data_IF_047397662801
#
_entry.id   IF_047397662801
#
_cell.length_a   1.000
_cell.length_b   1.000
_cell.length_c   1.000
_cell.angle_alpha   90.00
_cell.angle_beta   90.00
_cell.angle_gamma   90.00
#
_symmetry.space_group_name_H-M   'P 1'
#
loop_
_entity.id
_entity.type
_entity.pdbx_description
1 polymer ?
#
# COMPACT_ATOMS: atom_id res chain seq x y z
N UNK A 1 -29.48 8.58 0.82
CA UNK A 1 -28.96 7.50 1.39
C UNK A 1 -30.18 7.02 0.92
N UNK A 2 -30.10 6.05 0.23
CA UNK A 2 -31.25 5.06 -0.57
C UNK A 2 -31.06 3.67 -1.02
N UNK A 3 -32.18 2.65 -0.60
CA UNK A 3 -32.06 1.46 -0.16
C UNK A 3 -32.86 0.78 -1.03
N UNK A 4 -32.29 -0.26 -2.39
CA UNK A 4 -32.69 -0.23 -3.46
C UNK A 4 -32.81 -1.96 -3.81
N UNK A 5 -34.05 -2.75 -5.11
CA UNK A 5 -33.75 -3.54 -5.90
C UNK A 5 -34.13 -3.18 -6.81
N UNK A 6 -34.00 -4.13 -7.98
CA UNK A 6 -33.45 -3.80 -9.46
C UNK A 6 -34.34 -2.55 -9.72
N UNK A 7 -35.91 -2.45 -9.37
CA UNK A 7 -36.72 -1.36 -10.25
C UNK A 7 -36.57 -0.09 -9.57
N UNK A 8 -35.73 -0.11 -8.46
CA UNK A 8 -35.43 1.04 -7.68
C UNK A 8 -34.66 2.15 -8.09
N UNK A 9 -33.23 1.07 -8.56
CA UNK A 9 -31.76 1.46 -9.42
C UNK A 9 -32.52 2.71 -9.89
N UNK A 10 -33.53 3.06 -10.79
CA UNK A 10 -33.94 4.06 -11.90
C UNK A 10 -33.95 5.39 -11.64
N UNK A 11 -34.79 5.53 -9.95
CA UNK A 11 -34.85 6.61 -9.60
C UNK A 11 -34.23 7.46 -8.92
N UNK A 12 -32.69 6.87 -8.43
CA UNK A 12 -31.81 7.53 -7.61
C UNK A 12 -30.90 8.31 -8.33
N UNK A 13 -30.31 7.38 -9.65
CA UNK A 13 -29.39 8.01 -10.48
C UNK A 13 -29.51 9.37 -10.91
N UNK A 14 -30.78 9.61 -11.34
CA UNK A 14 -30.88 11.06 -11.37
C UNK A 14 -30.53 11.82 -10.33
N UNK A 15 -29.98 11.84 -9.08
CA UNK A 15 -28.85 12.52 -8.16
C UNK A 15 -27.49 12.74 -8.90
N UNK A 16 -26.78 11.69 -9.94
CA UNK A 16 -25.71 12.18 -10.31
C UNK A 16 -25.79 12.03 -11.88
N UNK A 17 -26.99 12.09 -12.32
CA UNK A 17 -27.19 12.29 -13.81
C UNK A 17 -26.64 11.65 -14.95
N UNK A 18 -25.75 10.17 -14.38
CA UNK A 18 -24.85 9.80 -15.60
C UNK A 18 -25.32 7.96 -15.85
N UNK A 19 -26.18 8.25 -17.10
CA UNK A 19 -26.86 6.79 -16.91
C UNK A 19 -25.90 5.67 -17.29
N UNK A 20 -24.22 6.32 -17.20
CA UNK A 20 -23.22 4.82 -17.50
C UNK A 20 -22.85 4.71 -16.41
N UNK A 21 -23.37 5.61 -15.01
CA UNK A 21 -22.83 4.57 -13.62
C UNK A 21 -23.81 4.23 -12.77
N UNK A 22 -25.70 3.97 -13.80
CA UNK A 22 -26.66 3.28 -13.43
C UNK A 22 -26.16 2.17 -14.10
N UNK A 23 -26.10 2.16 -15.14
CA UNK A 23 -25.80 1.00 -16.29
C UNK A 23 -24.83 -0.22 -15.67
N UNK A 24 -23.39 0.15 -15.02
CA UNK A 24 -22.45 0.02 -14.70
C UNK A 24 -22.65 -0.71 -13.14
N UNK A 25 -23.42 -0.19 -12.15
CA UNK A 25 -24.05 -0.74 -11.19
C UNK A 25 -25.54 -1.54 -11.13
N UNK A 26 -26.50 -2.03 -12.69
CA UNK A 26 -27.16 -2.96 -13.01
C UNK A 26 -26.03 -4.04 -13.51
N UNK A 27 -25.25 -3.67 -14.57
CA UNK A 27 -23.98 -4.76 -14.76
C UNK A 27 -23.55 -5.55 -13.61
N UNK A 28 -22.90 -4.94 -12.80
CA UNK A 28 -22.14 -5.52 -11.75
C UNK A 28 -23.16 -6.59 -10.77
N UNK A 29 -24.58 -5.69 -10.21
CA UNK A 29 -25.15 -6.46 -9.71
C UNK A 29 -25.48 -7.84 -10.44
N UNK A 30 -25.99 -7.86 -11.45
CA UNK A 30 -26.09 -9.16 -12.11
C UNK A 30 -25.34 -9.91 -12.75
N UNK A 31 -24.15 -9.68 -12.63
CA UNK A 31 -23.03 -10.42 -12.73
C UNK A 31 -23.06 -11.63 -12.69
N UNK A 32 -22.43 -12.65 -13.01
CA UNK A 32 -22.26 -14.32 -12.63
C UNK A 32 -21.86 -14.05 -11.21
N UNK A 33 -20.46 -13.27 -11.50
CA UNK A 33 -19.17 -13.51 -9.68
C UNK A 33 -19.73 -11.68 -9.30
N UNK A 34 -20.96 -12.02 -8.80
CA UNK A 34 -21.35 -10.67 -8.14
C UNK A 34 -21.17 -10.99 -6.53
N UNK A 35 -20.19 -10.79 -5.50
CA UNK A 35 -19.86 -8.88 -6.00
C UNK A 35 -18.06 -8.69 -6.14
N UNK A 36 -17.64 -9.73 -7.00
CA UNK A 36 -16.12 -9.74 -7.04
C UNK A 36 -15.79 -9.42 -8.31
N UNK A 37 -16.40 -8.47 -8.69
CA UNK A 37 -16.27 -7.35 -9.90
C UNK A 37 -16.74 -6.00 -9.56
N UNK A 38 -15.68 -5.06 -10.58
CA UNK A 38 -15.73 -3.81 -10.03
C UNK A 38 -15.74 -3.11 -11.80
N UNK A 39 -16.13 -2.30 -12.03
CA UNK A 39 -16.92 -1.36 -13.49
C UNK A 39 -15.59 -0.37 -13.32
N UNK A 40 -14.56 0.29 -14.70
CA UNK A 40 -13.80 0.80 -14.44
C UNK A 40 -14.44 1.49 -15.96
N UNK A 41 -15.12 2.80 -15.79
CA UNK A 41 -15.65 3.75 -16.81
C UNK A 41 -16.36 2.52 -17.78
N UNK A 42 -17.28 1.38 -17.18
CA UNK A 42 -18.54 0.81 -18.30
C UNK A 42 -17.86 -0.55 -18.27
N UNK A 43 -16.40 -0.48 -18.16
CA UNK A 43 -15.80 -2.15 -18.66
C UNK A 43 -15.58 -2.92 -17.22
N UNK A 44 -15.80 -4.21 -17.16
CA UNK A 44 -16.01 -4.96 -16.05
C UNK A 44 -14.55 -5.82 -16.37
N UNK A 45 -14.31 -6.15 -14.81
CA UNK A 45 -13.08 -6.19 -14.36
C UNK A 45 -13.00 -7.10 -13.11
N UNK A 46 -12.19 -7.86 -12.55
CA UNK A 46 -12.10 -8.26 -11.22
C UNK A 46 -11.28 -7.48 -10.29
N UNK A 47 -12.79 -7.42 -9.18
CA UNK A 47 -12.59 -6.51 -7.88
C UNK A 47 -11.22 -7.12 -7.02
N UNK A 48 -9.89 -6.63 -6.79
CA UNK A 48 -9.01 -7.53 -6.12
C UNK A 48 -9.14 -7.15 -4.78
N UNK A 49 -10.21 -6.16 -4.05
CA UNK A 49 -10.47 -6.46 -2.77
C UNK A 49 -11.31 -7.83 -2.27
N UNK A 50 -11.71 -8.99 -3.07
CA UNK A 50 -12.05 -9.81 -3.24
C UNK A 50 -10.64 -11.11 -3.38
N UNK A 51 -10.06 -10.96 -3.98
CA UNK A 51 -9.29 -11.90 -4.32
C UNK A 51 -8.73 -12.95 -3.16
N UNK A 52 -8.47 -12.32 -1.97
CA UNK A 52 -8.08 -13.39 -0.85
C UNK A 52 -9.18 -13.45 0.27
N UNK A 53 -10.23 -12.75 0.03
CA UNK A 53 -11.92 -12.96 0.91
C UNK A 53 -11.99 -14.57 0.49
N UNK A 54 -12.89 -15.59 1.78
CA UNK A 54 -12.88 -16.72 2.26
C UNK A 54 -14.31 -17.00 1.07
N UNK A 55 -14.39 -17.87 0.50
CA UNK A 55 -15.60 -18.37 -0.31
C UNK A 55 -17.22 -18.13 0.40
N UNK A 56 -16.82 -18.52 1.42
CA UNK A 56 -18.07 -18.31 2.54
C UNK A 56 -18.86 -17.22 2.85
N UNK A 57 -18.01 -15.97 3.09
CA UNK A 57 -18.33 -14.81 3.23
C UNK A 57 -18.78 -14.45 1.37
N UNK A 58 -17.77 -14.62 1.04
CA UNK A 58 -18.69 -13.88 -0.58
C UNK A 58 -19.95 -14.61 -0.91
N UNK A 59 -19.96 -15.58 -0.36
CA UNK A 59 -21.28 -16.75 -1.05
C UNK A 59 -22.81 -16.17 0.08
N UNK A 60 -22.39 -15.62 1.27
CA UNK A 60 -22.69 -14.90 2.37
C UNK A 60 -23.59 -13.78 1.60
N UNK A 61 -22.39 -13.06 1.12
CA UNK A 61 -22.52 -11.61 0.81
C UNK A 61 -24.17 -11.66 -0.67
N UNK A 62 -23.69 -12.58 -1.30
CA UNK A 62 -24.37 -13.02 -2.31
C UNK A 62 -25.77 -13.34 -2.28
N UNK A 63 -25.50 -14.13 -0.78
CA UNK A 63 -27.19 -14.31 -0.83
C UNK A 63 -28.15 -13.39 -0.21
N UNK A 64 -27.33 -12.43 0.43
CA UNK A 64 -27.87 -11.65 1.84
C UNK A 64 -28.34 -10.28 0.29
N UNK A 65 -27.58 -10.02 -0.49
CA UNK A 65 -27.61 -8.84 -1.07
C UNK A 65 -27.41 -8.84 -2.56
N UNK A 66 -27.70 -10.32 -3.13
CA UNK A 66 -27.61 -10.83 -4.43
C UNK A 66 -28.93 -10.01 -5.14
N UNK A 67 -29.00 -10.66 -6.41
CA UNK A 67 -30.55 -9.92 -7.27
C UNK A 67 -32.14 -10.65 -6.48
N UNK A 68 -31.37 -12.14 -6.15
CA UNK A 68 -32.66 -12.99 -5.20
C UNK A 68 -32.20 -12.70 -3.37
N UNK A 69 -31.63 -11.82 -2.80
CA UNK A 69 -31.33 -11.29 -1.74
C UNK A 69 -32.85 -10.42 -0.89
N UNK A 70 -32.23 -10.72 0.12
CA UNK A 70 -33.35 -9.92 1.34
C UNK A 70 -33.18 -8.49 1.43
N UNK A 71 -31.51 -8.47 1.57
CA UNK A 71 -31.22 -7.02 2.54
C UNK A 71 -30.67 -6.30 0.47
N UNK A 72 -30.98 -5.05 1.15
CA UNK A 72 -30.93 -4.03 0.15
C UNK A 72 -29.28 -3.38 0.75
N UNK A 73 -28.72 -2.55 -0.42
CA UNK A 73 -27.43 -2.47 -0.13
C UNK A 73 -27.83 -0.48 -0.74
N UNK A 74 -26.54 -0.03 -0.07
CA UNK A 74 -26.84 1.97 -0.18
C UNK A 74 -26.04 2.30 -1.25
N UNK A 75 -25.95 3.16 -2.26
CA UNK A 75 -25.14 3.74 -3.13
C UNK A 75 -24.31 5.39 -2.57
N UNK A 76 -23.04 4.73 -2.77
CA UNK A 76 -22.44 5.81 -2.07
C UNK A 76 -21.44 6.45 -3.21
N UNK A 77 -21.55 7.83 -3.82
CA UNK A 77 -20.61 8.33 -4.89
C UNK A 77 -19.83 9.31 -4.14
N UNK A 78 -18.56 9.10 -4.11
CA UNK A 78 -17.52 9.77 -3.80
C UNK A 78 -16.45 10.34 -4.96
N UNK A 79 -16.23 11.51 -4.36
CA UNK A 79 -15.14 12.75 -5.34
C UNK A 79 -13.55 11.96 -4.76
N UNK A 80 -13.02 11.46 -5.81
CA UNK A 80 -10.93 10.86 -5.15
C UNK A 80 -10.59 12.15 -5.89
N UNK A 81 -9.14 12.94 -4.88
CA UNK A 81 -8.79 13.84 -5.15
C UNK A 81 -7.17 13.60 -5.58
N UNK A 82 -7.07 13.64 -6.88
CA UNK A 82 -5.43 13.44 -7.20
C UNK A 82 -4.83 14.36 -7.43
N UNK A 83 -3.83 14.42 -6.44
CA UNK A 83 -2.26 15.79 -6.48
C UNK A 83 -1.28 15.10 -6.66
N UNK A 84 -0.61 15.63 -7.53
CA UNK A 84 0.54 14.76 -8.33
C UNK A 84 1.73 15.83 -8.43
N UNK A 85 2.83 15.51 -8.26
CA UNK A 85 4.07 16.07 -7.92
C UNK A 85 5.06 14.96 -9.27
N UNK A 86 6.10 15.18 -9.40
CA UNK A 86 7.53 15.12 -9.91
C UNK A 86 8.61 14.84 -8.75
N UNK A 87 9.03 14.02 -8.87
CA UNK A 87 10.44 14.02 -8.06
C UNK A 87 11.28 14.78 -8.80
N UNK A 88 12.50 15.00 -8.02
CA UNK A 88 13.76 15.16 -8.53
C UNK A 88 14.65 14.72 -10.05
N UNK A 89 14.06 13.31 -10.19
CA UNK A 89 14.15 12.37 -11.60
C UNK A 89 12.99 12.66 -12.38
N UNK A 90 12.06 13.30 -12.25
CA UNK A 90 10.65 13.54 -13.13
C UNK A 90 9.53 12.05 -12.88
N UNK A 91 10.27 11.24 -11.53
CA UNK A 91 9.38 10.34 -11.58
C UNK A 91 7.90 11.02 -10.81
N UNK A 92 6.32 10.02 -11.59
CA UNK A 92 5.50 10.46 -10.40
C UNK A 92 5.10 10.05 -9.42
N UNK A 93 5.05 10.86 -8.48
CA UNK A 93 4.25 10.61 -6.85
C UNK A 93 2.66 11.47 -6.81
N UNK A 94 2.11 10.58 -5.90
CA UNK A 94 0.95 10.81 -5.09
C UNK A 94 0.54 11.43 -3.94
N UNK A 95 0.48 12.71 -3.87
CA UNK A 95 0.16 13.44 -2.40
C UNK A 95 -1.04 12.46 -1.77
N UNK A 96 -0.79 11.71 -1.03
CA UNK A 96 -1.64 10.34 -0.13
C UNK A 96 -1.88 11.31 1.40
N UNK A 97 -3.11 11.32 1.68
CA UNK A 97 -3.53 11.29 3.07
C UNK A 97 -4.01 10.31 3.82
N UNK A 98 -2.96 9.98 5.18
CA UNK A 98 -3.40 9.50 6.14
C UNK A 98 -3.89 9.54 7.19
N UNK A 99 -4.67 9.36 7.80
CA UNK A 99 -5.36 9.55 9.34
C UNK A 99 -4.73 9.04 10.75
N UNK A 100 -3.95 8.08 10.51
CA UNK A 100 -2.77 7.23 11.34
C UNK A 100 -3.58 7.17 12.56
N UNK A 101 -4.80 6.88 12.89
CA UNK A 101 -5.57 5.81 13.72
C UNK A 101 -5.96 4.25 13.17
N UNK A 102 -5.53 3.52 13.89
CA UNK A 102 -5.64 1.98 13.84
C UNK A 102 -6.74 1.62 13.58
N UNK A 103 -8.06 1.96 14.55
CA UNK A 103 -9.78 1.43 14.08
C UNK A 103 -10.81 2.39 13.65
N UNK A 104 -10.22 3.63 12.81
CA UNK A 104 -11.58 4.73 12.55
C UNK A 104 -11.21 4.17 10.66
N UNK A 105 -12.97 3.69 10.67
CA UNK A 105 -13.11 3.27 9.24
C UNK A 105 -12.45 3.82 8.04
N UNK A 106 -13.15 4.69 7.32
CA UNK A 106 -12.43 5.56 5.87
C UNK A 106 -11.40 5.79 6.56
N UNK A 107 -10.24 5.22 6.40
CA UNK A 107 -8.76 5.67 6.83
C UNK A 107 -7.74 5.02 6.02
N UNK A 108 -7.65 5.36 4.60
CA UNK A 108 -6.46 5.25 3.82
C UNK A 108 -6.55 5.95 2.97
N UNK A 109 -5.22 6.06 2.21
CA UNK A 109 -4.21 6.80 1.78
C UNK A 109 -4.73 8.05 0.87
N UNK A 110 -5.90 8.22 0.70
CA UNK A 110 -7.06 8.74 -0.40
C UNK A 110 -7.48 10.08 -0.15
N UNK A 111 -6.74 11.24 -0.99
CA UNK A 111 -7.87 12.25 -0.21
C UNK A 111 -9.96 12.31 -1.42
N UNK A 112 -10.15 11.64 -0.15
CA UNK A 112 -12.09 11.54 -0.66
C UNK A 112 -12.92 12.61 -0.13
N UNK A 113 -13.32 13.03 -1.05
CA UNK A 113 -14.72 13.67 -0.38
C UNK A 113 -15.87 13.15 -0.52
N UNK A 114 -16.98 13.10 0.72
CA UNK A 114 -18.41 12.72 0.26
C UNK A 114 -18.65 14.67 0.12
N UNK A 115 -19.50 14.46 -0.78
CA UNK A 115 -20.67 15.90 -1.10
C UNK A 115 -21.46 15.44 -0.08
N UNK A 116 -21.57 16.71 1.00
CA UNK A 116 -22.05 16.91 2.26
C UNK A 116 -23.62 17.56 1.37
N UNK A 117 -23.53 17.72 0.63
CA UNK A 117 -24.75 19.04 0.25
C UNK A 117 -25.37 18.48 -1.03
N UNK A 118 -26.65 18.19 -1.06
CA UNK A 118 -27.43 17.50 -1.92
C UNK A 118 -27.24 18.23 -3.24
N UNK A 119 -26.44 18.83 -3.73
CA UNK A 119 -26.11 20.43 -5.02
C UNK A 119 -26.45 19.41 -5.99
N UNK A 120 -27.65 19.89 -7.13
CA UNK A 120 -27.68 19.73 -8.29
C UNK A 120 -26.59 20.16 -9.46
N UNK A 121 -25.24 21.04 -9.28
CA UNK A 121 -24.73 21.91 -9.89
C UNK A 121 -23.36 20.93 -9.88
N UNK A 122 -22.77 20.57 -10.99
CA UNK A 122 -21.52 19.81 -11.03
C UNK A 122 -20.16 21.42 -10.64
N UNK A 123 -20.33 21.91 -11.42
CA UNK A 123 -19.76 23.38 -11.06
C UNK A 123 -19.55 23.74 -9.85
N UNK A 124 -20.82 23.90 -9.05
CA UNK A 124 -20.51 24.04 -7.89
C UNK A 124 -20.01 23.40 -6.99
N UNK A 125 -20.33 22.34 -7.33
CA UNK A 125 -19.55 20.89 -6.29
C UNK A 125 -18.01 21.11 -6.58
N UNK A 126 -17.61 21.27 -7.60
CA UNK A 126 -15.93 21.44 -8.04
C UNK A 126 -15.29 22.71 -7.36
N UNK A 127 -16.58 23.62 -7.34
CA UNK A 127 -15.44 25.07 -6.92
C UNK A 127 -15.69 24.38 -5.01
N UNK A 128 -16.57 23.90 -4.39
CA UNK A 128 -16.25 24.05 -3.62
C UNK A 128 -15.01 22.73 -2.81
N UNK A 129 -15.38 21.97 -3.35
CA UNK A 129 -13.91 20.99 -3.14
C UNK A 129 -12.49 21.88 -3.82
N UNK A 130 -12.56 22.65 -4.39
CA UNK A 130 -11.25 23.44 -4.62
C UNK A 130 -10.79 24.08 -3.21
N UNK A 131 -12.05 24.63 -2.26
CA UNK A 131 -11.97 25.40 -0.90
C UNK A 131 -11.57 24.52 0.70
N UNK A 132 -12.31 23.24 0.23
CA UNK A 132 -12.20 21.59 0.45
C UNK A 132 -10.42 21.54 0.96
N UNK A 133 -10.08 21.10 -0.17
CA UNK A 133 -9.12 20.89 -0.63
C UNK A 133 -7.73 21.97 -0.08
N UNK A 134 -7.93 23.71 -0.08
CA UNK A 134 -7.18 24.45 0.23
C UNK A 134 -7.02 24.31 1.55
N UNK A 135 -8.01 24.26 2.34
CA UNK A 135 -8.53 24.39 4.03
C UNK A 135 -7.77 22.54 4.29
N UNK A 136 -7.92 21.90 3.57
CA UNK A 136 -7.47 20.17 3.94
C UNK A 136 -5.96 20.45 3.93
N UNK A 137 -4.73 20.91 2.85
CA UNK A 137 -3.66 21.23 2.63
C UNK A 137 -3.07 22.30 3.53
N UNK A 138 -3.87 23.23 4.32
CA UNK A 138 -3.20 24.42 4.96
C UNK A 138 -2.86 25.29 3.36
N UNK A 139 -3.38 25.89 2.60
CA UNK A 139 -3.47 26.63 1.59
C UNK A 139 -4.37 27.96 1.81
N UNK A 140 -4.07 28.88 1.67
CA UNK A 140 -5.15 30.29 1.68
C UNK A 140 -5.48 30.96 0.51
N UNK A 141 -4.75 30.57 -0.33
CA UNK A 141 -4.40 32.01 -1.58
C UNK A 141 -5.15 31.41 -2.85
N UNK A 142 -6.39 30.50 -2.85
CA UNK A 142 -6.69 30.15 -3.88
C UNK A 142 -5.79 29.89 -5.44
N UNK A 143 -4.88 28.99 -4.86
CA UNK A 143 -3.91 27.98 -5.66
C UNK A 143 -4.45 27.00 -6.02
N UNK A 144 -5.44 26.48 -5.51
CA UNK A 144 -5.67 25.32 -6.02
C UNK A 144 -6.80 25.09 -6.81
N UNK A 145 -6.43 24.41 -8.10
CA UNK A 145 -8.07 23.96 -9.18
C UNK A 145 -8.15 22.28 -9.18
N UNK A 146 -9.58 22.37 -9.24
CA UNK A 146 -9.69 21.27 -9.79
C UNK A 146 -10.21 20.81 -11.16
N UNK A 147 -9.70 20.06 -11.54
CA UNK A 147 -10.07 19.35 -13.22
C UNK A 147 -10.58 18.30 -13.20
N UNK A 148 -11.55 17.89 -13.43
CA UNK A 148 -12.53 16.58 -13.73
C UNK A 148 -11.81 16.26 -15.25
N UNK A 149 -10.50 14.62 -14.98
CA UNK A 149 -10.89 14.27 -16.07
C UNK A 149 -11.84 14.23 -17.80
N UNK A 150 -10.94 14.91 -18.59
CA UNK A 150 -12.68 14.03 -19.59
C UNK A 150 -12.02 12.80 -20.43
N UNK A 151 -13.23 11.74 -20.41
CA UNK A 151 -13.29 10.63 -21.21
C UNK A 151 -13.26 9.41 -20.35
N UNK A 152 -12.42 9.62 -19.07
CA UNK A 152 -12.34 8.30 -17.98
C UNK A 152 -12.23 8.57 -16.95
N UNK A 153 -13.44 8.61 -15.59
CA UNK A 153 -13.49 8.99 -14.39
C UNK A 153 -14.24 8.68 -13.60
N UNK A 154 -14.78 7.17 -13.59
CA UNK A 154 -15.31 6.55 -12.41
C UNK A 154 -15.19 5.18 -12.72
N UNK A 155 -15.11 4.32 -11.19
CA UNK A 155 -15.29 3.22 -10.48
C UNK A 155 -15.92 2.92 -10.12
N UNK A 156 -16.77 1.70 -10.19
CA UNK A 156 -18.09 1.08 -9.29
C UNK A 156 -17.74 -0.09 -8.86
N UNK A 157 -17.70 0.02 -7.24
CA UNK A 157 -17.14 -1.44 -6.74
C UNK A 157 -18.29 -1.50 -5.25
N UNK A 158 -18.70 -2.62 -5.48
CA UNK A 158 -19.34 -3.22 -4.29
C UNK A 158 -18.52 -4.21 -3.11
N UNK A 159 -18.44 -3.23 -2.14
CA UNK A 159 -17.83 -3.55 -1.08
C UNK A 159 -18.47 -3.51 0.50
N UNK A 160 -18.22 -4.70 1.46
CA UNK A 160 -18.86 -4.08 2.66
C UNK A 160 -17.80 -2.73 3.52
N UNK A 161 -19.02 -1.87 3.74
CA UNK A 161 -18.86 -0.68 4.63
C UNK A 161 -18.04 -0.91 6.02
N UNK A 162 -16.65 -0.03 6.34
CA UNK A 162 -16.03 -0.55 7.42
C UNK A 162 -17.03 0.18 8.61
N UNK A 163 -17.34 1.31 8.72
CA UNK A 163 -18.85 1.53 9.49
C UNK A 163 -19.86 0.96 9.99
N UNK A 164 -20.77 1.10 8.55
CA UNK A 164 -21.98 0.97 8.59
C UNK A 164 -21.84 -0.80 8.60
N UNK A 165 -21.06 -1.66 8.55
CA UNK A 165 -21.37 -3.36 8.36
C UNK A 165 -22.24 -3.87 7.49
N UNK A 166 -22.76 -2.99 6.34
CA UNK A 166 -23.28 -3.03 5.45
C UNK A 166 -23.00 -2.97 3.77
N UNK A 167 -23.21 -3.78 2.92
CA UNK A 167 -22.94 -3.85 1.30
C UNK A 167 -23.31 -2.26 1.30
N UNK A 168 -22.28 -1.78 0.26
CA UNK A 168 -22.25 -0.76 -0.19
C UNK A 168 -21.73 -0.60 -2.00
N UNK A 169 -22.40 -0.06 -3.01
CA UNK A 169 -22.38 0.18 -4.27
C UNK A 169 -21.42 1.83 -4.41
N UNK A 170 -20.01 1.83 -4.18
CA UNK A 170 -19.26 3.07 -4.51
C UNK A 170 -19.96 3.29 -5.69
N UNK A 171 -19.58 4.99 -5.73
CA UNK A 171 -19.02 5.33 -7.48
C UNK A 171 -18.49 6.37 -6.78
N UNK A 172 -16.92 5.82 -7.53
CA UNK A 172 -15.96 6.34 -7.38
C UNK A 172 -15.77 7.63 -8.43
N UNK A 173 -15.91 8.71 -8.44
CA UNK A 173 -15.16 9.83 -9.38
C UNK A 173 -13.77 10.85 -9.49
N UNK A 174 -12.68 10.20 -10.36
CA UNK A 174 -11.72 10.91 -10.28
C UNK A 174 -11.37 12.34 -10.38
N UNK A 175 -10.25 12.79 -9.78
CA UNK A 175 -9.98 14.48 -10.26
C UNK A 175 -8.95 14.79 -9.96
N UNK A 176 -8.16 15.31 -10.50
CA UNK A 176 -6.62 15.71 -10.61
C UNK A 176 -6.93 17.12 -9.98
N UNK A 177 -6.08 17.41 -8.96
CA UNK A 177 -5.95 18.65 -8.48
C UNK A 177 -4.64 19.03 -9.05
N UNK A 178 -4.70 20.42 -9.43
CA UNK A 178 -3.52 21.21 -10.01
C UNK A 178 -3.37 22.40 -8.63
N UNK A 179 -2.20 22.66 -8.11
CA UNK A 179 -2.02 23.55 -7.13
C UNK A 179 -0.68 24.44 -8.01
N UNK A 180 -1.14 25.65 -7.96
CA UNK A 180 0.06 26.85 -8.43
C UNK A 180 0.19 27.84 -7.40
N UNK A 181 1.82 28.44 -8.00
CA UNK A 181 2.20 29.06 -7.36
C UNK A 181 3.22 28.28 -6.74
N UNK A 182 4.32 29.06 -5.70
CA UNK A 182 5.61 27.89 -4.92
C UNK A 182 4.95 26.94 -4.28
N UNK A 183 5.03 25.49 -4.19
CA UNK A 183 4.51 24.36 -3.57
C UNK A 183 5.86 23.77 -2.93
N UNK A 184 7.05 24.27 -3.08
CA UNK A 184 7.94 24.26 -2.31
C UNK A 184 8.64 23.51 -0.64
N UNK A 185 7.40 23.99 0.30
CA UNK A 185 7.16 23.46 0.85
C UNK A 185 6.49 21.95 1.53
N UNK A 186 5.65 21.75 0.38
CA UNK A 186 4.57 20.61 0.13
C UNK A 186 5.64 19.40 -0.98
N UNK A 187 6.24 20.07 -2.10
CA UNK A 187 6.97 19.08 -3.08
C UNK A 187 8.13 18.53 -2.26
N UNK A 188 8.93 19.50 -1.14
CA UNK A 188 10.02 18.64 -1.13
C UNK A 188 10.46 17.89 0.42
N UNK A 189 9.14 17.78 0.83
CA UNK A 189 8.69 17.22 2.35
C UNK A 189 8.39 15.65 2.35
N UNK A 190 8.70 14.63 1.94
CA UNK A 190 8.15 13.77 2.31
C UNK A 190 6.99 13.18 3.42
N UNK A 191 7.08 12.85 4.22
CA UNK A 191 5.86 13.11 5.12
C UNK A 191 5.92 14.20 6.54
N UNK A 192 4.52 14.27 5.98
CA UNK A 192 4.19 15.59 6.61
C UNK A 192 2.98 15.76 7.43
N UNK A 193 2.52 16.72 8.23
CA UNK A 193 1.21 17.47 8.89
C UNK A 193 1.02 18.14 9.32
N UNK A 194 -0.68 18.27 9.65
CA UNK A 194 -0.84 19.77 9.65
C UNK A 194 -1.69 19.77 11.01
N UNK A 195 -1.63 20.21 12.17
CA UNK A 195 -2.34 20.27 13.45
C UNK A 195 -3.49 21.17 13.02
N UNK A 196 -4.98 20.53 13.58
CA UNK A 196 -5.88 21.38 13.59
C UNK A 196 -6.50 20.97 15.10
N UNK A 197 -6.03 21.96 15.72
CA UNK A 197 -6.73 21.65 17.28
C UNK A 197 -5.93 20.41 18.20
N UNK A 198 -6.63 19.42 18.04
CA UNK A 198 -6.88 17.94 18.85
C UNK A 198 -6.34 16.95 17.45
N UNK A 199 -6.86 17.20 16.39
CA UNK A 199 -6.40 16.14 15.08
C UNK A 199 -5.05 16.42 14.60
N UNK A 200 -4.50 15.71 14.06
CA UNK A 200 -3.57 16.39 12.76
C UNK A 200 -3.66 15.51 11.66
N UNK A 201 -3.40 16.42 10.59
CA UNK A 201 -3.81 15.57 9.84
C UNK A 201 -2.58 15.12 8.64
N UNK A 202 -2.08 13.78 8.25
CA UNK A 202 -1.04 13.57 8.06
C UNK A 202 -1.15 13.23 6.80
N UNK A 203 0.53 13.24 5.87
CA UNK A 203 0.51 13.28 4.56
C UNK A 203 1.93 12.78 3.98
N UNK A 204 2.12 12.15 2.97
CA UNK A 204 3.11 11.71 2.37
C UNK A 204 3.00 11.65 0.75
N UNK A 205 4.19 11.96 -0.02
CA UNK A 205 4.22 11.10 -0.87
C UNK A 205 4.33 10.01 -1.61
N UNK A 206 3.71 9.08 -2.15
CA UNK A 206 3.39 7.57 -2.72
C UNK A 206 4.13 7.51 -3.85
N UNK A 207 4.94 6.77 -4.29
CA UNK A 207 4.72 5.83 -5.72
C UNK A 207 3.99 5.01 -5.69
N UNK A 208 3.27 5.09 -6.54
CA UNK A 208 1.92 4.55 -7.28
C UNK A 208 2.35 2.89 -6.62
N UNK A 209 3.67 2.50 -7.35
CA UNK A 209 4.22 0.80 -6.88
C UNK A 209 3.94 0.44 -5.40
N UNK A 210 4.48 1.68 -4.45
CA UNK A 210 4.06 1.64 -3.57
C UNK A 210 3.15 1.30 -2.72
N UNK A 211 1.86 1.55 -2.98
CA UNK A 211 0.54 1.37 -2.69
C UNK A 211 0.05 0.21 -2.35
N UNK A 212 0.79 -0.64 -3.42
CA UNK A 212 0.17 -2.18 -3.32
C UNK A 212 0.89 -3.38 -2.22
N UNK A 213 1.76 -2.45 -1.70
CA UNK A 213 2.71 -2.99 -0.72
C UNK A 213 2.33 -2.92 0.53
N UNK A 214 1.27 -1.97 1.05
CA UNK A 214 0.13 -1.78 2.08
C UNK A 214 -0.86 -2.87 2.01
N UNK A 215 -0.72 -3.88 2.86
CA UNK A 215 -1.71 -4.91 2.64
C UNK A 215 -3.11 -4.51 2.97
N UNK A 216 -3.64 -4.08 4.02
CA UNK A 216 -4.54 -3.31 4.74
C UNK A 216 -5.19 -2.04 3.44
N UNK A 217 -4.28 -1.21 2.78
CA UNK A 217 -4.72 -0.51 1.54
C UNK A 217 -5.39 -1.64 0.56
N UNK A 218 -4.97 -2.41 0.38
CA UNK A 218 -5.23 -3.61 -0.76
C UNK A 218 -6.29 -4.40 -0.29
N UNK A 219 -6.60 -4.39 0.81
CA UNK A 219 -7.88 -4.89 1.37
C UNK A 219 -8.73 -4.10 1.33
N UNK A 220 -8.51 -2.85 1.63
CA UNK A 220 -9.96 -1.86 1.50
C UNK A 220 -10.13 -0.93 0.43
N UNK A 221 -9.30 -0.63 0.31
CA UNK A 221 -9.34 0.03 -1.51
C UNK A 221 -7.95 -0.51 -2.66
N UNK A 222 -7.80 -1.31 -2.45
CA UNK A 222 -7.46 -2.40 -3.77
C UNK A 222 -8.15 -1.99 -4.96
N UNK A 223 -9.31 -2.08 -5.18
CA UNK A 223 -10.37 -1.55 -6.01
C UNK A 223 -10.42 0.03 -6.51
N UNK A 224 -9.84 0.72 -5.79
CA UNK A 224 -9.61 2.10 -6.41
C UNK A 224 -8.05 2.24 -6.70
N UNK A 225 -7.04 1.69 -5.89
CA UNK A 225 -5.44 1.70 -6.00
C UNK A 225 -5.26 1.19 -7.43
N UNK A 226 -5.98 -0.26 -8.38
CA UNK A 226 -6.04 -0.85 -9.36
C UNK A 226 -6.45 0.43 -10.22
N UNK A 227 -7.70 1.31 -10.43
CA UNK A 227 -8.09 2.12 -11.21
C UNK A 227 -6.65 3.14 -11.39
N UNK A 228 -6.43 3.42 -10.21
CA UNK A 228 -5.18 4.80 -10.09
C UNK A 228 -4.07 4.10 -10.91
N UNK A 229 -3.60 2.49 -10.54
CA UNK A 229 -2.42 2.32 -11.74
C UNK A 229 -2.70 1.97 -13.13
N UNK A 230 -4.09 1.77 -13.16
CA UNK A 230 -4.28 1.75 -14.65
C UNK A 230 -4.38 2.75 -15.62
N UNK A 231 -5.19 3.94 -14.91
CA UNK A 231 -5.29 5.83 -15.18
C UNK A 231 -3.56 6.38 -15.14
N UNK A 232 -2.97 5.91 -13.80
CA UNK A 232 -1.34 6.86 -14.13
C UNK A 232 -0.12 6.07 -14.88
N UNK A 233 -0.69 4.90 -15.88
CA UNK A 233 0.08 4.06 -16.61
C UNK A 233 1.27 3.27 -16.03
N UNK A 234 1.27 3.03 -14.55
CA UNK A 234 1.51 2.54 -13.93
C UNK A 234 1.30 1.12 -13.55
N UNK A 235 2.36 0.53 -15.08
CA UNK A 235 2.21 -1.11 -15.33
C UNK A 235 1.44 -1.68 -14.01
N UNK A 236 0.46 -2.40 -14.27
CA UNK A 236 -0.42 -3.37 -13.28
C UNK A 236 -0.24 -4.90 -14.46
N UNK A 237 1.27 -5.22 -14.57
CA UNK A 237 1.01 -6.52 -14.99
C UNK A 237 2.78 -6.61 -15.45
N UNK A 238 3.65 -8.23 -15.12
CA UNK A 238 4.66 -8.02 -15.31
C UNK A 238 5.35 -8.01 -16.58
N UNK A 239 6.41 -6.54 -16.22
CA UNK A 239 7.14 -5.64 -16.91
C UNK A 239 8.21 -6.96 -16.97
N UNK A 240 8.52 -7.80 -18.93
CA UNK A 240 9.13 -8.14 -18.94
C UNK A 240 10.77 -7.37 -18.66
N UNK A 241 11.63 -8.01 -17.91
CA UNK A 241 12.71 -7.89 -17.02
C UNK A 241 13.76 -7.68 -17.78
N UNK A 242 13.89 -6.27 -18.38
CA UNK A 242 14.75 -5.71 -19.13
C UNK A 242 15.47 -3.89 -19.14
N UNK A 243 16.15 -4.03 -18.41
CA UNK A 243 16.38 -2.77 -18.11
C UNK A 243 16.21 -2.37 -16.66
N UNK A 244 15.89 -2.79 -15.36
CA UNK A 244 16.09 -2.17 -14.07
C UNK A 244 17.39 -1.43 -13.53
N UNK A 245 17.52 -0.45 -13.01
CA UNK A 245 17.62 -0.12 -11.29
C UNK A 245 17.88 1.07 -11.08
N UNK A 246 17.26 0.99 -9.69
CA UNK A 246 16.92 0.51 -8.70
C UNK A 246 15.82 1.61 -8.00
N UNK A 247 14.61 0.60 -7.13
CA UNK A 247 13.96 0.80 -5.98
C UNK A 247 15.27 1.27 -5.07
N UNK A 248 14.59 2.63 -4.69
CA UNK A 248 15.98 2.78 -3.65
C UNK A 248 15.61 2.67 -1.98
N UNK A 249 16.42 1.93 -2.01
CA UNK A 249 16.28 1.28 -0.66
C UNK A 249 17.09 1.77 0.52
N UNK A 250 16.92 2.25 1.15
CA UNK A 250 17.87 2.97 2.32
C UNK A 250 19.48 2.04 2.61
N UNK A 251 19.00 0.67 2.56
CA UNK A 251 20.39 0.12 2.56
C UNK A 251 20.69 -1.09 1.09
N UNK A 252 21.31 -1.32 1.10
CA UNK A 252 21.62 -2.55 0.02
C UNK A 252 21.79 -3.56 0.79
N UNK A 253 22.20 -3.96 2.07
CA UNK A 253 22.31 -4.97 2.73
C UNK A 253 21.59 -4.89 4.36
N UNK A 254 21.02 -5.20 5.07
CA UNK A 254 20.52 -5.20 6.55
C UNK A 254 21.59 -6.41 7.12
N UNK A 255 21.98 -6.49 8.19
CA UNK A 255 22.43 -7.58 8.67
C UNK A 255 21.34 -8.06 10.28
N UNK A 256 20.95 -8.76 10.12
CA UNK A 256 20.40 -9.44 11.34
C UNK A 256 20.59 -10.57 11.92
N UNK A 257 20.93 -10.25 13.40
CA UNK A 257 22.03 -11.23 14.29
C UNK A 257 21.11 -11.27 15.61
N UNK A 258 21.84 -11.93 16.70
CA UNK A 258 21.81 -12.35 18.00
C UNK A 258 22.83 -11.43 18.50
N UNK A 259 22.83 -10.22 19.57
CA UNK A 259 23.89 -9.57 19.71
C UNK A 259 25.13 -10.21 20.45
N UNK A 260 24.92 -11.69 20.76
CA UNK A 260 26.01 -12.73 20.91
C UNK A 260 27.17 -13.08 19.99
N UNK A 261 26.22 -13.21 18.65
CA UNK A 261 26.97 -13.06 17.17
C UNK A 261 27.52 -12.03 16.75
N UNK A 262 27.30 -11.06 17.41
CA UNK A 262 27.50 -9.71 16.96
C UNK A 262 29.14 -9.61 15.93
N UNK A 263 30.33 -10.12 16.62
CA UNK A 263 31.12 -10.32 16.18
C UNK A 263 31.31 -10.72 14.79
N UNK A 264 30.63 -11.29 13.95
CA UNK A 264 30.51 -11.97 12.81
C UNK A 264 29.44 -10.63 11.83
N UNK A 265 28.50 -10.95 12.31
CA UNK A 265 27.93 -9.07 11.63
C UNK A 265 29.06 -8.17 11.52
N UNK A 266 29.52 -7.65 12.69
CA UNK A 266 30.59 -6.15 12.78
C UNK A 266 31.33 -6.23 11.47
N UNK A 267 32.38 -8.05 11.33
CA UNK A 267 32.95 -8.08 10.12
C UNK A 267 32.43 -7.78 9.22
N UNK A 268 31.13 -8.01 8.95
CA UNK A 268 30.69 -8.31 7.04
C UNK A 268 30.41 -6.87 7.17
N UNK A 269 29.84 -6.34 7.97
CA UNK A 269 29.68 -4.97 8.20
C UNK A 269 31.04 -4.33 7.25
N UNK A 270 31.51 -4.24 8.13
CA UNK A 270 32.98 -3.63 8.12
C UNK A 270 33.84 -3.40 6.13
N UNK A 271 33.64 -5.02 5.79
CA UNK A 271 34.04 -5.37 4.66
C UNK A 271 33.21 -5.01 3.30
N UNK A 272 32.06 -4.79 3.76
CA UNK A 272 30.84 -4.26 2.63
C UNK A 272 30.86 -2.79 2.55
N UNK A 273 31.05 -1.97 3.89
CA UNK A 273 31.11 -0.57 3.90
C UNK A 273 32.45 -0.50 3.15
N UNK A 274 33.61 -0.94 3.82
CA UNK A 274 34.84 -0.21 2.77
C UNK A 274 34.87 -0.53 1.09
N UNK A 275 33.76 -0.98 0.97
CA UNK A 275 33.62 -1.35 -0.60
C UNK A 275 32.28 -0.44 -1.39
N UNK A 276 32.20 0.04 -0.13
CA UNK A 276 30.85 1.48 -0.54
C UNK A 276 29.37 1.07 -0.71
N UNK A 277 29.52 -0.49 0.21
CA UNK A 277 28.00 -0.61 0.20
C UNK A 277 27.22 -0.48 1.48
N UNK A 278 25.84 0.03 1.09
CA UNK A 278 25.10 0.79 2.08
C UNK A 278 24.69 -0.41 3.40
N UNK A 279 25.20 -0.70 4.50
CA UNK A 279 24.74 -1.80 5.28
C UNK A 279 23.54 -1.17 6.52
N UNK A 280 22.80 -1.77 6.99
CA UNK A 280 21.95 -1.50 7.91
C UNK A 280 22.64 -2.62 9.28
N UNK A 281 23.36 -1.97 9.66
CA UNK A 281 24.05 -2.46 11.10
C UNK A 281 22.99 -2.07 12.73
N UNK A 282 23.00 -2.02 13.72
CA UNK A 282 21.64 -1.88 14.68
C UNK A 282 22.68 -0.75 15.40
N UNK A 283 24.18 -0.74 15.69
CA UNK A 283 24.65 -0.30 16.75
C UNK A 283 25.49 0.72 15.80
N UNK A 284 25.51 1.59 14.79
CA UNK A 284 25.31 2.45 14.30
C UNK A 284 24.21 3.29 14.81
N UNK A 285 23.15 2.82 15.11
CA UNK A 285 22.29 3.37 15.05
C UNK A 285 21.71 3.80 16.80
N UNK A 286 22.57 3.75 17.78
CA UNK A 286 21.91 3.00 19.10
C UNK A 286 21.19 4.49 19.95
N UNK A 287 21.40 5.46 19.53
CA UNK A 287 20.80 7.05 19.37
C UNK A 287 19.22 6.73 19.13
N UNK A 288 19.01 6.36 17.93
CA UNK A 288 17.67 6.19 16.93
C UNK A 288 17.09 4.86 17.77
N UNK A 289 17.45 3.90 18.26
CA UNK A 289 16.81 2.78 18.60
C UNK A 289 16.48 2.74 19.90
N UNK A 290 17.14 3.73 20.97
CA UNK A 290 16.65 4.49 22.32
C UNK A 290 15.40 4.08 22.03
N UNK A 291 14.48 3.77 23.02
CA UNK A 291 12.86 3.43 23.88
C UNK A 291 11.97 2.98 22.53
N UNK A 292 12.40 2.25 21.71
CA UNK A 292 11.83 1.99 20.26
C UNK A 292 11.52 0.37 20.93
N UNK A 293 9.71 -0.33 20.49
CA UNK A 293 9.49 -1.42 20.12
C UNK A 293 10.62 -2.23 19.43
N UNK A 294 12.05 -2.40 19.37
CA UNK A 294 12.66 -3.05 18.62
C UNK A 294 12.56 -4.03 17.68
N UNK A 295 11.37 -5.19 17.97
CA UNK A 295 10.71 -6.48 17.50
C UNK A 295 9.86 -5.39 16.33
N UNK A 296 8.91 -4.55 16.05
CA UNK A 296 8.20 -4.11 14.94
C UNK A 296 9.38 -3.05 14.36
N UNK A 297 10.15 -2.72 15.05
CA UNK A 297 11.19 -1.98 14.14
C UNK A 297 11.79 -2.67 13.28
N UNK A 298 12.46 -3.88 13.63
CA UNK A 298 13.16 -4.21 12.82
C UNK A 298 12.78 -5.12 11.91
N UNK A 299 11.17 -5.70 12.01
CA UNK A 299 10.03 -6.00 10.84
C UNK A 299 9.72 -4.71 10.24
N UNK A 300 10.14 -3.47 10.00
CA UNK A 300 9.91 -2.31 9.21
C UNK A 300 11.25 -2.82 8.18
N UNK A 301 11.88 -2.39 8.91
CA UNK A 301 13.35 -2.23 8.46
C UNK A 301 13.98 -3.33 7.73
N UNK A 302 13.87 -4.85 8.05
CA UNK A 302 14.14 -5.98 7.60
C UNK A 302 13.12 -6.30 6.41
N UNK A 303 11.52 -5.46 6.43
CA UNK A 303 11.33 -5.92 4.96
C UNK A 303 10.65 -4.77 4.20
N UNK A 304 11.17 -3.49 3.95
CA UNK A 304 10.94 -2.26 3.46
C UNK A 304 11.95 -1.56 3.12
N UNK A 305 13.23 -1.53 3.59
CA UNK A 305 14.36 -0.76 3.80
C UNK A 305 15.79 -1.28 3.09
N UNK A 306 15.73 -2.85 2.55
CA UNK A 306 16.80 -3.48 2.16
C UNK A 306 16.84 -3.91 1.21
N UNK A 307 18.25 -3.83 0.34
CA UNK A 307 17.86 -4.92 -0.68
C UNK A 307 17.92 -6.18 -0.94
N UNK A 308 18.77 -7.00 0.47
CA UNK A 308 18.85 -8.03 0.65
C UNK A 308 19.07 -8.12 2.33
N UNK A 309 18.60 -8.87 3.16
CA UNK A 309 18.85 -9.57 4.73
C UNK A 309 19.93 -10.35 4.69
N UNK A 310 20.92 -10.14 5.02
CA UNK A 310 21.95 -11.60 5.66
C UNK A 310 21.55 -11.76 7.23
N UNK A 311 20.92 -12.92 7.42
CA UNK A 311 20.29 -13.92 8.52
C UNK A 311 21.70 -14.56 8.88
N UNK A 312 22.28 -14.41 10.31
CA UNK A 312 23.47 -14.73 10.65
C UNK A 312 22.50 -15.89 11.97
N UNK A 313 22.49 -16.95 11.60
CA UNK A 313 21.58 -18.35 11.47
C UNK A 313 22.40 -18.57 13.06
N UNK A 314 22.01 -18.99 14.29
CA UNK A 314 22.32 -19.42 15.64
C UNK A 314 21.53 -19.83 16.57
N UNK A 315 21.80 -20.77 17.74
CA UNK A 315 21.30 -21.16 18.00
C UNK A 315 20.32 -19.92 19.01
N UNK A 316 21.60 -18.84 19.40
CA UNK A 316 21.34 -17.74 20.21
C UNK A 316 20.11 -17.25 18.98
N UNK A 317 20.10 -16.40 17.87
CA UNK A 317 19.13 -16.00 16.92
C UNK A 317 17.93 -16.96 17.18
N UNK A 318 17.95 -18.23 17.28
CA UNK A 318 16.62 -18.74 17.50
C UNK A 318 15.76 -18.62 18.47
N UNK A 319 16.62 -18.69 19.72
CA UNK A 319 16.17 -18.59 21.30
C UNK A 319 15.58 -16.98 21.40
N UNK A 320 16.06 -15.91 20.51
CA UNK A 320 15.76 -14.70 21.13
C UNK A 320 14.76 -14.18 19.97
N UNK A 321 14.94 -14.56 18.87
CA UNK A 321 14.14 -14.06 18.14
C UNK A 321 13.18 -15.20 17.53
N UNK A 322 13.02 -16.11 17.80
CA UNK A 322 12.05 -17.43 17.39
C UNK A 322 11.12 -18.09 18.56
N UNK A 323 10.81 -16.97 19.72
CA UNK A 323 10.01 -17.95 20.77
C UNK A 323 8.71 -17.24 20.93
N UNK A 324 7.72 -17.35 19.75
CA UNK A 324 6.07 -17.58 19.72
C UNK A 324 5.93 -18.44 18.80
N UNK A 325 4.93 -19.45 18.74
CA UNK A 325 3.78 -20.04 17.81
C UNK A 325 3.06 -19.38 17.19
N UNK A 326 2.64 -18.34 17.26
CA UNK A 326 2.22 -17.36 16.48
C UNK A 326 2.80 -16.57 15.12
N UNK A 327 3.89 -16.25 16.02
CA UNK A 327 4.69 -15.30 15.35
C UNK A 327 5.68 -16.64 14.49
N UNK A 328 5.93 -17.58 15.10
CA UNK A 328 6.80 -18.42 14.21
C UNK A 328 5.94 -18.56 12.79
N UNK A 329 4.54 -19.20 12.45
CA UNK A 329 3.89 -19.08 11.26
C UNK A 329 4.25 -18.03 10.42
N UNK A 330 4.01 -16.12 10.99
CA UNK A 330 4.05 -15.39 10.48
C UNK A 330 5.38 -15.28 10.24
N UNK A 331 6.54 -15.36 10.43
CA UNK A 331 7.49 -15.42 10.28
C UNK A 331 8.21 -16.61 9.03
N UNK A 332 7.99 -17.21 9.11
CA UNK A 332 7.82 -18.49 8.75
C UNK A 332 7.14 -18.54 7.25
N UNK A 333 6.27 -17.45 6.79
CA UNK A 333 5.26 -17.64 6.14
C UNK A 333 6.37 -16.35 4.91
N UNK A 334 6.51 -15.00 5.82
CA UNK A 334 7.26 -13.81 5.50
C UNK A 334 8.74 -14.35 5.11
N UNK A 335 9.39 -15.16 5.37
CA UNK A 335 10.66 -15.76 4.59
C UNK A 335 10.09 -16.97 4.01
N UNK A 336 9.18 -17.17 3.64
CA UNK A 336 8.86 -18.52 2.43
C UNK A 336 8.32 -17.63 1.15
N UNK A 337 7.89 -16.34 1.38
CA UNK A 337 7.19 -15.13 0.49
C UNK A 337 8.38 -14.53 -0.33
N UNK A 338 9.47 -14.69 0.34
CA UNK A 338 10.48 -13.79 -0.31
C UNK A 338 11.85 -14.35 -0.57
N UNK A 339 11.67 -15.46 -1.46
CA UNK A 339 12.56 -16.33 -1.68
C UNK A 339 14.21 -16.19 -1.74
N UNK A 340 14.23 -14.86 -2.60
CA UNK A 340 15.77 -14.26 -2.84
C UNK A 340 16.52 -13.28 -2.01
N UNK A 341 15.46 -12.61 -0.89
CA UNK A 341 15.72 -11.55 -0.32
C UNK A 341 16.81 -11.81 0.83
N UNK A 342 16.35 -13.14 1.62
CA UNK A 342 16.83 -13.71 2.70
C UNK A 342 18.85 -14.17 2.21
N UNK A 343 19.47 -13.90 3.03
CA UNK A 343 20.86 -14.75 2.37
C UNK A 343 21.56 -15.30 3.98
N UNK A 344 20.92 -16.48 4.02
CA UNK A 344 21.29 -16.91 5.49
C UNK A 344 22.70 -17.60 5.66
N UNK A 345 23.56 -17.02 6.88
CA UNK A 345 25.16 -17.77 6.93
C UNK A 345 24.79 -18.55 8.39
N UNK A 346 25.26 -19.48 8.39
CA UNK A 346 25.29 -20.67 9.91
C UNK A 346 26.55 -19.96 10.28
N UNK A 347 26.03 -19.98 11.70
CA UNK A 347 27.39 -19.94 12.77
C UNK A 347 27.08 -21.09 13.14
N UNK A 348 26.28 -21.86 13.17
CA UNK A 348 26.21 -23.52 13.98
C UNK A 348 25.58 -24.34 13.57
N UNK A 349 24.78 -25.49 13.77
CA UNK A 349 24.03 -26.42 12.98
C UNK A 349 22.30 -26.13 13.26
N UNK A 350 22.06 -25.26 14.14
CA UNK A 350 20.66 -24.72 14.39
C UNK A 350 20.07 -24.60 13.02
N UNK A 351 18.89 -25.38 13.08
CA UNK A 351 17.32 -24.98 12.19
C UNK A 351 16.47 -24.11 12.57
N UNK A 352 16.19 -22.92 11.63
CA UNK A 352 15.01 -22.03 11.94
C UNK A 352 13.82 -22.62 10.92
N UNK A 353 12.88 -23.00 11.79
CA UNK A 353 11.83 -23.27 10.44
C UNK A 353 11.37 -22.01 9.53
N UNK A 354 11.20 -22.46 8.07
CA UNK A 354 10.84 -21.60 6.92
C UNK A 354 12.57 -21.02 6.86
N UNK A 355 13.67 -21.29 7.61
CA UNK A 355 14.86 -20.82 6.46
C UNK A 355 15.49 -22.68 6.41
N UNK A 356 14.34 -23.39 5.77
CA UNK A 356 14.79 -24.65 5.67
C UNK A 356 15.92 -24.97 4.83
N UNK A 357 16.73 -26.31 4.43
CA UNK A 357 17.30 -26.83 3.93
C UNK A 357 17.77 -26.95 2.62
N UNK A 358 16.04 -26.46 1.89
CA UNK A 358 16.19 -26.61 0.82
C UNK A 358 16.70 -24.97 0.12
N UNK A 359 16.92 -23.99 1.08
CA UNK A 359 17.43 -22.57 0.60
C UNK A 359 18.95 -22.48 0.63
N UNK A 360 19.51 -22.77 -0.36
CA UNK A 360 20.97 -22.15 -0.38
C UNK A 360 22.06 -21.23 0.65
N UNK A 361 22.58 -21.56 1.52
CA UNK A 361 23.26 -21.21 2.61
C UNK A 361 24.49 -20.95 2.68
N UNK A 362 25.31 -20.29 3.14
CA UNK A 362 26.82 -20.15 3.53
C UNK A 362 27.22 -20.44 4.80
N UNK A 363 28.03 -21.28 4.47
CA UNK A 363 28.47 -21.85 6.42
C UNK A 363 29.17 -21.08 7.10
N UNK A 364 29.18 -20.65 7.72
CA UNK A 364 30.70 -19.60 8.17
C UNK A 364 31.85 -20.44 8.92
N UNK A 365 31.90 -21.57 8.81
CA UNK A 365 32.73 -22.48 9.76
C UNK A 365 33.68 -23.08 8.80
N UNK A 366 33.31 -23.09 7.28
CA UNK A 366 33.75 -23.02 6.35
C UNK A 366 34.51 -22.09 5.15
N UNK A 367 33.69 -21.14 5.86
CA UNK A 367 33.67 -20.17 4.70
C UNK A 367 34.11 -18.82 5.33
N UNK A 368 35.56 -18.77 4.92
CA UNK A 368 35.68 -16.63 5.30
C UNK A 368 34.57 -15.95 5.14
N UNK A 369 34.97 -15.29 6.15
CA UNK A 369 34.00 -13.87 6.26
C UNK A 369 34.07 -12.96 4.83
N UNK A 370 35.50 -12.71 4.13
CA UNK A 370 35.50 -12.09 2.92
C UNK A 370 35.03 -12.98 1.45
N UNK A 371 34.91 -13.79 1.63
CA UNK A 371 34.35 -14.58 1.02
C UNK A 371 32.59 -14.74 0.70
N UNK A 372 32.22 -14.68 1.86
CA UNK A 372 30.62 -14.22 2.21
C UNK A 372 30.36 -12.71 1.51
N UNK A 373 31.37 -11.86 2.28
CA UNK A 373 31.39 -10.50 1.46
C UNK A 373 31.09 -10.82 -0.05
N UNK A 374 32.27 -10.68 -0.56
CA UNK A 374 32.25 -11.23 -1.77
C UNK A 374 30.48 -11.86 -2.72
N UNK A 375 30.52 -12.88 -1.97
CA UNK A 375 29.13 -13.31 -2.42
C UNK A 375 27.70 -12.61 -2.21
N UNK A 376 27.88 -11.55 -1.18
CA UNK A 376 26.96 -10.59 -0.76
C UNK A 376 26.93 -9.44 -2.36
N UNK A 377 28.19 -9.07 -2.76
CA UNK A 377 28.51 -8.02 -3.65
C UNK A 377 28.28 -8.76 -4.78
N UNK A 378 28.42 -9.87 -4.89
CA UNK A 378 27.86 -10.73 -6.68
C UNK A 378 26.13 -10.71 -6.45
N UNK A 379 25.75 -11.11 -5.76
CA UNK A 379 24.13 -10.79 -5.09
C UNK A 379 23.55 -9.96 -5.52
N UNK A 380 24.17 -8.29 -5.02
CA UNK A 380 24.14 -7.09 -5.55
C UNK A 380 24.26 -6.80 -6.69
N UNK A 381 25.17 -7.63 -7.33
CA UNK A 381 25.65 -6.57 -9.13
C UNK A 381 24.60 -7.68 -10.07
N UNK A 382 24.51 -8.97 -9.87
CA UNK A 382 23.20 -9.84 -10.60
C UNK A 382 22.44 -9.40 -10.41
N UNK A 383 21.60 -8.31 -10.03
CA UNK A 383 20.18 -8.10 -10.38
C UNK A 383 19.84 -6.62 -10.72
N UNK A 384 20.76 -6.49 -11.67
CA UNK A 384 20.68 -4.99 -12.56
C UNK A 384 19.84 -5.09 -13.83
#
# INVERSE_FOLDING_TARGET
MIVMKDDDIISTTNLYNRKDHENAIRTLFRHPDFPCMMSTDGLIVKNPIYKNLDRDIIEKIRSDYGPNGINNFKIMPLDIFLIKGLDENNQPMLLCYWSGKPKSGWKSYLMMFRDSNKEKNVAERIKNHEKDIETFIHRTQKTVTVKKRPDTNYLVSFKIDQGYKDLVAYIFTFCDVIISGDNNDIARRGEFQFNEGTYARKFKWYYPEGMEKDQRMMEVDGDVVSYIHTTFETMLTDIALSITNPILFEYDVALSFAGEDRKYSEELAKLLTEKGIKVFYDDYKTAELWGKNLYQHFQSIYRDNARFCVVFVSHNYAEKFWPRHELEQAQARAFRENEEYILPVRIDNTEIPGINDTRGYIDLRTTAMKDIAEAVITKLSRKT
#
